data_IF_963133646417
#
_entry.id   IF_963133646417
#
_cell.length_a   1.000
_cell.length_b   1.000
_cell.length_c   1.000
_cell.angle_alpha   90.00
_cell.angle_beta   90.00
_cell.angle_gamma   90.00
#
_symmetry.space_group_name_H-M   'P 1'
#
loop_
_entity.id
_entity.type
_entity.pdbx_description
1 polymer ?
#
# COMPACT_ATOMS: atom_id res chain seq x y z
N UNK A 1 -19.41 12.48 -7.60
CA UNK A 1 -18.68 11.61 -6.07
C UNK A 1 -18.22 10.34 -6.69
N UNK A 2 -17.29 10.04 -7.43
CA UNK A 2 -16.44 8.83 -7.84
C UNK A 2 -16.06 8.00 -6.84
N UNK A 3 -17.24 6.88 -7.37
CA UNK A 3 -16.94 5.98 -6.43
C UNK A 3 -15.68 5.10 -6.62
N UNK A 4 -14.47 4.76 -5.46
CA UNK A 4 -13.28 4.20 -6.43
C UNK A 4 -13.52 2.66 -6.28
N UNK A 5 -12.97 2.47 -7.71
CA UNK A 5 -13.11 1.30 -7.85
C UNK A 5 -12.82 -0.27 -6.75
N UNK A 6 -11.79 0.03 -6.02
CA UNK A 6 -11.98 -0.50 -4.40
C UNK A 6 -12.94 -1.03 -3.70
N UNK A 7 -13.95 0.47 -3.31
CA UNK A 7 -14.87 0.62 -2.39
C UNK A 7 -15.72 -1.08 -3.34
N UNK A 8 -16.05 -0.56 -5.04
CA UNK A 8 -16.99 -1.74 -5.74
C UNK A 8 -16.87 -2.96 -5.26
N UNK A 9 -15.18 -3.07 -5.70
CA UNK A 9 -14.89 -4.96 -5.88
C UNK A 9 -14.49 -5.28 -3.92
N UNK A 10 -14.64 -4.68 -3.52
CA UNK A 10 -15.00 -5.18 -1.65
C UNK A 10 -16.35 -5.10 -1.76
N UNK A 11 -17.28 -4.73 -1.85
CA UNK A 11 -18.55 -4.36 -1.92
C UNK A 11 -19.21 -5.82 -2.78
N UNK A 12 -18.93 -6.03 -3.51
CA UNK A 12 -19.11 -7.15 -4.65
C UNK A 12 -19.04 -8.69 -4.07
N UNK A 13 -17.32 -8.36 -3.48
CA UNK A 13 -16.89 -10.06 -2.55
C UNK A 13 -17.51 -10.50 -1.68
N UNK A 14 -17.85 -9.38 -0.71
CA UNK A 14 -18.93 -9.34 0.56
C UNK A 14 -20.04 -9.90 0.37
N UNK A 15 -20.81 -9.29 -0.36
CA UNK A 15 -22.07 -9.95 -1.63
C UNK A 15 -21.96 -10.85 -1.85
N UNK A 16 -21.41 -11.59 -2.75
CA UNK A 16 -21.01 -12.87 -3.49
C UNK A 16 -20.52 -14.00 -1.75
N UNK A 17 -20.23 -13.72 -1.36
CA UNK A 17 -20.09 -14.86 0.14
C UNK A 17 -20.98 -14.17 0.58
N UNK A 18 -22.25 -13.70 1.07
CA UNK A 18 -23.26 -13.43 1.84
C UNK A 18 -24.48 -14.64 0.77
N UNK A 19 -24.22 -14.45 -0.77
CA UNK A 19 -25.38 -15.03 -1.71
C UNK A 19 -24.90 -16.38 -1.78
N UNK A 20 -23.36 -16.86 -1.58
CA UNK A 20 -22.86 -17.80 -1.74
C UNK A 20 -23.36 -18.79 -0.61
N UNK A 21 -23.28 -18.77 0.35
CA UNK A 21 -23.46 -19.17 1.75
C UNK A 21 -24.41 -19.10 2.38
N UNK A 22 -26.08 -18.36 1.80
CA UNK A 22 -27.44 -18.48 1.28
C UNK A 22 -27.24 -19.93 0.19
N UNK A 23 -26.90 -19.84 -0.36
CA UNK A 23 -27.29 -21.18 -1.65
C UNK A 23 -27.00 -22.11 -1.09
N UNK A 24 -25.30 -22.08 -0.54
CA UNK A 24 -25.20 -23.85 0.00
C UNK A 24 -26.23 -23.48 1.22
N UNK A 25 -26.48 -22.98 2.29
CA UNK A 25 -27.44 -23.38 3.13
C UNK A 25 -28.97 -24.25 2.37
N UNK A 26 -29.39 -23.73 1.46
CA UNK A 26 -30.48 -23.96 1.01
C UNK A 26 -29.96 -25.67 0.37
N UNK A 27 -28.76 -25.97 -0.23
CA UNK A 27 -28.58 -27.32 -1.12
C UNK A 27 -28.43 -28.19 0.20
N UNK A 28 -27.76 -28.00 1.00
CA UNK A 28 -27.35 -28.73 2.36
C UNK A 28 -27.07 -28.38 3.38
N UNK A 29 -27.91 -28.00 4.74
CA UNK A 29 -27.48 -27.50 5.98
C UNK A 29 -25.86 -27.77 6.61
N UNK A 30 -25.39 -29.14 6.32
CA UNK A 30 -24.28 -29.23 6.80
C UNK A 30 -22.39 -28.31 6.20
N UNK A 31 -23.31 -28.34 4.55
CA UNK A 31 -22.23 -27.60 3.81
C UNK A 31 -22.33 -26.16 4.09
N UNK A 32 -23.82 -25.69 4.57
CA UNK A 32 -23.66 -24.04 4.64
C UNK A 32 -23.10 -24.01 6.24
N UNK A 33 -23.28 -24.71 6.96
CA UNK A 33 -22.52 -24.80 8.00
C UNK A 33 -21.25 -24.42 8.22
N UNK A 34 -20.23 -25.33 7.48
CA UNK A 34 -18.98 -25.59 7.22
C UNK A 34 -18.36 -24.28 6.40
N UNK A 35 -19.12 -23.91 5.60
CA UNK A 35 -18.81 -22.63 4.83
C UNK A 35 -19.15 -21.64 5.92
N UNK A 36 -19.67 -21.40 6.63
CA UNK A 36 -20.11 -20.08 7.79
C UNK A 36 -19.00 -19.93 8.37
N UNK A 37 -18.88 -21.29 8.87
CA UNK A 37 -17.54 -21.16 9.81
C UNK A 37 -15.76 -20.83 9.02
N UNK A 38 -16.08 -21.17 7.52
CA UNK A 38 -15.20 -20.71 6.91
C UNK A 38 -15.17 -19.38 6.92
N UNK A 39 -16.28 -19.03 6.35
CA UNK A 39 -16.14 -17.38 6.15
C UNK A 39 -15.82 -16.54 7.12
N UNK A 40 -16.70 -16.87 8.75
CA UNK A 40 -15.97 -16.14 10.11
C UNK A 40 -14.52 -16.68 10.28
N UNK A 41 -14.08 -17.35 9.79
CA UNK A 41 -12.44 -17.73 10.61
C UNK A 41 -11.47 -16.54 9.13
N UNK A 42 -12.11 -16.49 8.05
CA UNK A 42 -11.26 -15.68 7.11
C UNK A 42 -11.80 -14.02 7.66
N UNK A 43 -12.66 -14.35 7.81
CA UNK A 43 -13.13 -12.27 8.34
C UNK A 43 -12.69 -12.33 9.71
N UNK A 44 -12.31 -12.98 10.43
CA UNK A 44 -11.70 -12.84 12.11
C UNK A 44 -10.15 -12.23 11.84
N UNK A 45 -9.31 -13.44 10.71
CA UNK A 45 -8.61 -13.19 10.45
C UNK A 45 -8.26 -11.82 9.53
N UNK A 46 -8.51 -11.52 8.75
CA UNK A 46 -8.76 -10.20 8.08
C UNK A 46 -8.80 -9.22 8.64
N UNK A 47 -9.78 -9.10 9.84
CA UNK A 47 -10.02 -7.88 10.51
C UNK A 47 -8.67 -8.48 11.78
N UNK A 48 -7.90 -8.76 11.83
CA UNK A 48 -6.85 -9.09 12.60
C UNK A 48 -5.68 -8.18 11.90
N UNK A 49 -5.53 -8.95 10.78
CA UNK A 49 -4.45 -8.34 10.12
C UNK A 49 -4.58 -6.74 9.23
N UNK A 50 -5.69 -6.15 9.18
CA UNK A 50 -6.26 -5.54 9.42
C UNK A 50 -5.41 -4.39 10.60
N UNK A 51 -6.03 -4.57 11.99
CA UNK A 51 -5.63 -4.12 12.89
C UNK A 51 -4.20 -4.03 13.57
N UNK A 52 -3.76 -4.77 12.88
CA UNK A 52 -1.91 -4.76 12.80
C UNK A 52 -1.36 -3.71 11.53
N UNK A 53 -2.10 -3.99 10.53
CA UNK A 53 -1.89 -2.46 9.80
C UNK A 53 -2.08 -1.28 10.10
N UNK A 54 -3.26 -1.51 10.47
CA UNK A 54 -3.44 0.37 10.84
C UNK A 54 -2.62 0.28 11.88
N UNK A 55 -1.99 -0.26 13.55
CA UNK A 55 -1.81 -0.01 14.34
C UNK A 55 0.38 0.55 13.32
N UNK A 56 0.43 -0.42 12.58
CA UNK A 56 1.91 -0.42 12.20
C UNK A 56 1.83 1.34 11.04
N UNK A 57 0.96 1.59 10.26
CA UNK A 57 0.47 2.69 9.94
C UNK A 57 0.56 4.40 11.42
N UNK A 58 -0.43 4.12 11.55
CA UNK A 58 -0.44 4.87 13.06
C UNK A 58 1.30 5.14 13.76
N UNK A 59 1.58 3.94 14.40
CA UNK A 59 3.13 4.44 14.19
C UNK A 59 4.07 5.05 13.93
N UNK A 60 3.78 4.96 12.48
CA UNK A 60 4.52 5.46 11.26
C UNK A 60 3.97 7.34 11.64
N UNK A 61 2.83 7.28 11.76
CA UNK A 61 2.52 8.79 11.35
C UNK A 61 2.43 9.78 12.47
N UNK A 62 2.97 9.05 13.67
CA UNK A 62 3.05 9.35 15.44
C UNK A 62 4.94 9.63 15.30
N UNK A 63 5.25 8.76 15.05
CA UNK A 63 7.08 9.18 14.62
C UNK A 63 7.24 10.62 13.66
N UNK A 64 6.74 10.56 12.59
CA UNK A 64 7.05 11.55 11.78
C UNK A 64 5.68 13.03 11.48
N UNK A 65 5.04 12.67 13.30
CA UNK A 65 4.11 14.01 12.93
C UNK A 65 3.06 14.45 12.01
N UNK A 66 2.56 12.42 11.26
CA UNK A 66 1.48 13.16 10.36
C UNK A 66 0.05 12.57 10.76
N UNK A 67 -0.96 12.80 9.45
CA UNK A 67 -2.20 12.72 10.11
C UNK A 67 -2.19 11.11 9.59
N UNK A 68 -2.43 10.29 10.63
CA UNK A 68 -3.55 8.55 10.38
C UNK A 68 -5.17 8.87 9.93
N UNK A 69 -5.21 8.39 8.19
CA UNK A 69 -6.49 8.85 7.84
C UNK A 69 -6.96 6.88 7.79
N UNK A 70 -8.44 6.68 8.46
CA UNK A 70 -8.76 5.17 8.42
C UNK A 70 -9.06 5.15 7.29
N UNK A 71 -9.19 3.66 6.45
CA UNK A 71 -8.86 3.12 5.42
C UNK A 71 -10.66 2.84 5.34
N UNK A 72 -11.26 2.27 6.15
CA UNK A 72 -12.53 1.70 6.29
C UNK A 72 -12.11 0.33 5.92
N UNK A 73 -12.75 -0.09 4.73
CA UNK A 73 -12.35 -1.66 4.40
C UNK A 73 -10.60 -2.04 3.55
N UNK A 74 -10.30 -1.13 3.29
CA UNK A 74 -8.68 -0.76 3.47
C UNK A 74 -7.90 -0.33 4.67
N UNK A 75 -6.62 -0.63 4.52
CA UNK A 75 -5.76 -0.28 5.39
C UNK A 75 -5.72 1.75 5.31
N UNK A 76 -5.44 1.89 6.42
CA UNK A 76 -5.35 3.68 6.75
C UNK A 76 -4.13 3.93 5.75
N UNK A 77 -4.06 5.42 5.55
CA UNK A 77 -2.98 5.63 4.85
C UNK A 77 -2.67 7.05 6.17
N UNK A 78 -1.18 7.69 6.17
CA UNK A 78 -0.58 8.46 6.45
C UNK A 78 -0.54 9.42 5.27
N UNK A 79 -0.88 10.80 5.65
CA UNK A 79 -0.93 11.93 4.78
C UNK A 79 -0.65 13.34 5.87
N UNK A 80 0.47 14.31 5.37
CA UNK A 80 0.95 15.04 5.95
C UNK A 80 2.00 16.27 5.29
N UNK A 81 2.73 17.35 5.82
CA UNK A 81 3.94 17.81 5.97
C UNK A 81 4.75 17.31 6.86
N UNK A 82 6.00 16.73 6.71
CA UNK A 82 7.37 16.21 7.22
C UNK A 82 8.54 17.02 6.35
N UNK A 83 9.10 17.73 7.29
CA UNK A 83 10.37 18.16 7.07
C UNK A 83 10.02 19.39 6.19
N UNK A 84 8.98 20.10 5.53
CA UNK A 84 8.78 20.93 4.24
C UNK A 84 8.07 20.23 3.15
N UNK A 85 8.10 19.03 3.74
CA UNK A 85 7.48 17.79 2.45
C UNK A 85 6.16 17.08 2.29
N UNK A 86 5.77 17.65 1.36
CA UNK A 86 3.97 16.75 1.44
C UNK A 86 4.53 15.14 1.26
N UNK A 87 4.13 14.25 2.45
CA UNK A 87 4.58 12.98 2.86
C UNK A 87 2.98 12.26 2.58
N UNK A 88 3.13 11.05 1.43
CA UNK A 88 2.03 10.35 1.95
C UNK A 88 2.44 8.80 1.56
N UNK A 89 2.34 7.77 2.45
CA UNK A 89 2.01 6.51 2.64
C UNK A 89 0.98 5.60 2.84
N UNK A 90 0.86 5.07 1.58
CA UNK A 90 -0.73 3.73 1.68
C UNK A 90 0.18 2.25 1.31
N UNK A 91 -0.97 1.63 2.06
CA UNK A 91 -0.57 0.37 1.08
C UNK A 91 -1.90 -0.04 -0.03
N UNK A 92 -0.69 -0.31 -1.08
CA UNK A 92 -1.56 -0.51 -2.68
C UNK A 92 -1.77 -2.15 -3.09
N UNK A 93 -3.40 -2.31 -3.32
CA UNK A 93 -3.45 -3.67 -3.63
C UNK A 93 -3.22 -3.60 -5.79
N UNK A 94 -2.38 -4.06 -5.79
CA UNK A 94 -2.22 -4.58 -7.07
C UNK A 94 -2.42 -3.53 -8.80
N UNK A 95 -1.54 -2.92 -9.09
CA UNK A 95 -0.94 -2.48 -10.40
C UNK A 95 -1.99 -1.20 -10.67
N UNK A 96 -1.56 0.07 -10.66
CA UNK A 96 -2.39 1.56 -11.34
C UNK A 96 -1.20 1.88 -12.72
N UNK A 97 -1.50 1.27 -14.10
CA UNK A 97 -0.69 1.57 -15.15
C UNK A 97 -1.25 2.56 -15.53
N UNK A 98 -1.89 3.39 -15.36
CA UNK A 98 -2.02 5.19 -15.72
C UNK A 98 -0.68 6.10 -15.36
N UNK A 99 0.03 6.04 -14.56
CA UNK A 99 1.23 6.99 -14.44
C UNK A 99 2.43 6.73 -14.62
N UNK A 100 2.96 7.31 -15.90
CA UNK A 100 4.28 7.47 -16.17
C UNK A 100 5.45 6.93 -15.95
N UNK A 101 6.56 7.50 -15.92
CA UNK A 101 8.03 6.89 -15.18
C UNK A 101 7.95 5.82 -13.91
N UNK A 102 7.37 6.23 -13.37
CA UNK A 102 6.65 5.39 -11.58
C UNK A 102 6.61 4.26 -11.47
N UNK A 103 5.29 4.16 -13.03
CA UNK A 103 4.56 2.99 -13.63
C UNK A 103 5.77 2.22 -13.89
N UNK A 104 6.81 2.89 -14.98
CA UNK A 104 7.66 1.91 -15.51
C UNK A 104 8.88 1.48 -14.67
N UNK A 105 9.05 2.47 -13.58
CA UNK A 105 10.10 1.88 -12.39
C UNK A 105 9.30 0.69 -11.95
N UNK A 106 8.02 0.36 -11.12
CA UNK A 106 7.06 -0.41 -10.82
C UNK A 106 6.72 -1.36 -11.82
N UNK A 107 6.68 -1.33 -13.43
CA UNK A 107 7.06 -2.15 -14.29
C UNK A 107 8.60 -2.95 -14.04
N UNK A 108 9.24 -2.28 -13.95
CA UNK A 108 10.56 -3.11 -14.29
C UNK A 108 11.17 -4.15 -12.59
N UNK A 109 10.90 -3.14 -11.65
CA UNK A 109 10.93 -4.61 -10.03
C UNK A 109 9.45 -5.33 -10.58
N UNK A 110 8.26 -5.38 -11.10
CA UNK A 110 7.40 -6.06 -11.48
C UNK A 110 7.61 -7.19 -12.09
N UNK A 111 8.73 -6.53 -13.21
CA UNK A 111 9.48 -7.91 -14.53
C UNK A 111 10.26 -8.45 -14.42
N UNK A 112 11.13 -8.02 -13.12
CA UNK A 112 12.32 -8.88 -12.47
C UNK A 112 11.31 -10.03 -11.43
N UNK A 113 9.98 -9.60 -11.03
CA UNK A 113 9.17 -10.41 -10.17
C UNK A 113 8.40 -11.37 -11.36
N UNK A 114 8.58 -11.55 -12.96
CA UNK A 114 7.66 -11.48 -13.64
C UNK A 114 7.68 -13.68 -13.69
N UNK A 115 8.35 -14.11 -13.04
CA UNK A 115 8.62 -15.52 -12.55
C UNK A 115 7.28 -16.12 -11.84
N UNK A 116 7.03 -15.14 -10.90
CA UNK A 116 5.73 -15.04 -10.07
C UNK A 116 4.71 -15.11 -10.73
N UNK A 117 4.39 -14.12 -12.02
CA UNK A 117 3.12 -13.75 -12.38
C UNK A 117 2.18 -14.66 -12.78
N UNK A 118 2.59 -16.04 -12.82
CA UNK A 118 1.28 -16.37 -13.25
C UNK A 118 0.76 -17.09 -12.01
N UNK A 119 1.22 -16.65 -10.83
CA UNK A 119 0.32 -16.60 -9.72
C UNK A 119 0.34 -15.40 -8.42
N UNK A 120 -0.68 -14.59 -8.57
CA UNK A 120 -1.26 -13.82 -7.21
C UNK A 120 -0.47 -12.36 -7.17
N UNK A 121 -1.73 -11.19 -6.91
CA UNK A 121 -1.16 -10.12 -6.90
C UNK A 121 -0.50 -9.67 -5.36
N UNK A 122 0.09 -9.18 -6.15
CA UNK A 122 1.32 -8.98 -4.54
C UNK A 122 0.55 -7.12 -4.11
N UNK A 123 0.47 -7.54 -2.48
CA UNK A 123 0.38 -5.84 -1.92
C UNK A 123 1.64 -5.35 -1.30
N UNK A 124 1.53 -3.87 -1.51
CA UNK A 124 2.85 -3.44 -1.23
C UNK A 124 2.51 -1.89 -0.61
N UNK A 125 3.52 -1.75 0.22
CA UNK A 125 3.37 -0.01 0.70
C UNK A 125 4.27 0.58 -0.11
N UNK A 126 3.61 1.97 -0.62
CA UNK A 126 5.05 3.23 -1.23
C UNK A 126 4.41 3.95 0.02
N UNK A 127 6.03 4.71 -0.37
CA UNK A 127 6.06 6.25 0.21
C UNK A 127 6.22 7.21 -0.47
N UNK A 128 5.49 8.40 -0.83
CA UNK A 128 5.48 9.53 -1.46
C UNK A 128 6.30 10.35 -1.50
N UNK A 129 7.12 10.84 -1.70
CA UNK A 129 7.43 12.39 -0.85
C UNK A 129 7.77 13.72 -2.31
N UNK A 130 6.50 14.82 -2.38
CA UNK A 130 6.82 15.47 -2.81
C UNK A 130 8.06 16.59 -2.38
N UNK A 131 8.66 17.10 -4.01
CA UNK A 131 9.53 17.75 -3.54
C UNK A 131 9.74 19.36 -4.90
N UNK A 132 10.77 20.01 -4.10
CA UNK A 132 10.81 21.83 -5.64
C UNK A 132 12.45 21.05 -6.02
N UNK A 133 13.25 20.21 -5.93
CA UNK A 133 14.25 20.03 -6.60
C UNK A 133 14.51 20.15 -8.46
N UNK A 134 15.15 20.68 -8.61
CA UNK A 134 15.31 20.80 -10.12
C UNK A 134 15.95 19.47 -11.13
N UNK A 135 15.26 18.21 -11.63
CA UNK A 135 15.91 17.67 -12.39
C UNK A 135 15.44 17.73 -13.96
N UNK A 136 16.98 17.74 -14.71
CA UNK A 136 16.73 17.45 -15.92
C UNK A 136 15.96 16.08 -16.37
N UNK A 137 16.52 14.69 -16.01
CA UNK A 137 16.10 13.66 -15.74
C UNK A 137 15.52 12.87 -14.52
N UNK A 138 14.57 12.26 -14.75
CA UNK A 138 14.34 10.86 -12.97
C UNK A 138 15.83 10.04 -13.24
N UNK A 139 15.52 9.63 -12.41
CA UNK A 139 16.63 8.73 -12.19
C UNK A 139 16.37 7.73 -10.40
N UNK A 140 17.50 6.77 -10.32
CA UNK A 140 17.17 5.64 -9.26
C UNK A 140 17.94 6.01 -8.26
N UNK A 141 17.41 6.08 -7.08
CA UNK A 141 18.34 6.70 -5.82
C UNK A 141 19.09 5.21 -5.51
N UNK A 142 18.49 4.37 -5.71
CA UNK A 142 18.36 2.73 -5.46
C UNK A 142 17.45 2.03 -6.02
N UNK A 143 17.46 0.60 -5.73
CA UNK A 143 16.75 -0.44 -6.65
C UNK A 143 15.14 -0.15 -6.08
N UNK A 144 14.96 0.57 -5.19
CA UNK A 144 13.52 0.88 -4.41
C UNK A 144 13.00 2.02 -4.23
N UNK A 145 13.86 3.17 -4.87
CA UNK A 145 13.94 4.36 -4.46
C UNK A 145 13.89 4.90 -5.96
N UNK A 146 12.79 5.53 -6.44
CA UNK A 146 12.61 6.80 -7.72
C UNK A 146 12.34 7.85 -7.45
N UNK A 147 13.08 9.05 -8.10
CA UNK A 147 12.85 9.98 -7.86
C UNK A 147 12.72 10.33 -9.29
N UNK A 148 11.54 11.56 -9.34
CA UNK A 148 10.95 12.02 -10.73
C UNK A 148 11.18 13.93 -10.46
N UNK A 149 10.65 14.42 -11.16
CA UNK A 149 11.37 16.31 -11.49
C UNK A 149 9.64 16.51 -10.51
N UNK A 150 9.38 16.11 -9.40
CA UNK A 150 8.45 16.43 -8.51
C UNK A 150 7.59 15.40 -7.50
N UNK A 151 8.04 14.57 -7.29
CA UNK A 151 7.73 13.67 -6.13
C UNK A 151 9.23 12.19 -6.19
N UNK A 152 9.72 12.00 -4.72
CA UNK A 152 9.98 10.97 -4.79
C UNK A 152 9.56 9.33 -4.44
N UNK A 153 9.32 8.43 -4.65
CA UNK A 153 8.72 7.20 -4.02
C UNK A 153 9.64 6.26 -3.65
N UNK A 154 9.23 6.03 -2.46
CA UNK A 154 9.95 4.60 -2.20
C UNK A 154 9.10 3.15 -1.96
N UNK A 155 9.37 2.22 -2.38
CA UNK A 155 9.07 0.99 -2.63
C UNK A 155 9.55 -0.03 -1.31
N UNK A 156 9.29 0.34 0.50
CA UNK A 156 9.61 -1.00 1.48
C UNK A 156 9.20 -2.02 1.22
N UNK A 157 10.49 -2.95 1.65
CA UNK A 157 10.07 -4.74 1.94
C UNK A 157 8.77 -4.69 2.14
N UNK A 158 7.91 -5.41 1.81
CA UNK A 158 6.33 -5.55 2.73
C UNK A 158 6.49 -6.76 2.02
N UNK A 159 5.50 -7.30 3.25
CA UNK A 159 5.07 -8.76 3.13
C UNK A 159 4.08 -8.94 1.95
N UNK A 160 4.07 -9.76 0.74
CA UNK A 160 3.59 -10.18 -0.10
C UNK A 160 2.18 -10.21 -0.03
N UNK A 161 1.71 -10.74 1.20
CA UNK A 161 0.29 -11.32 1.51
C UNK A 161 -0.29 -9.93 1.80
N UNK A 162 0.12 -8.89 2.71
CA UNK A 162 -0.48 -8.19 3.83
C UNK A 162 0.06 -6.54 2.74
N UNK A 163 1.11 -6.46 2.28
CA UNK A 163 1.25 -5.11 1.82
C UNK A 163 2.03 -4.62 2.91
N UNK A 164 2.29 -4.67 3.85
CA UNK A 164 2.24 -4.24 5.40
C UNK A 164 4.25 -4.07 5.16
N UNK A 165 5.18 -2.66 5.38
CA UNK A 165 6.44 -3.25 5.16
C UNK A 165 7.14 -4.20 6.20
N UNK A 166 7.92 -5.02 5.93
CA UNK A 166 8.34 -5.87 6.81
C UNK A 166 9.10 -5.32 7.80
N UNK A 167 9.83 -4.22 7.46
CA UNK A 167 10.55 -3.45 8.81
C UNK A 167 9.87 -2.65 9.76
N UNK A 168 10.82 -2.33 10.91
CA UNK A 168 10.05 -1.50 11.75
C UNK A 168 9.88 -0.22 11.39
N UNK A 169 8.46 0.66 12.26
CA UNK A 169 8.13 1.71 11.59
C UNK A 169 9.06 2.44 11.66
N UNK A 170 10.75 2.65 13.02
CA UNK A 170 11.93 3.42 13.46
C UNK A 170 12.53 3.23 12.03
N UNK A 171 12.74 2.06 11.14
CA UNK A 171 13.92 2.04 9.74
C UNK A 171 12.82 2.22 9.22
N UNK A 172 11.63 2.49 8.96
CA UNK A 172 10.92 3.30 7.70
C UNK A 172 11.26 4.32 8.09
N UNK A 173 11.62 5.12 9.03
CA UNK A 173 10.94 6.72 8.77
C UNK A 173 12.86 7.24 8.84
N UNK A 174 13.67 6.31 9.44
CA UNK A 174 15.16 6.84 9.00
C UNK A 174 15.34 6.47 7.33
N UNK A 175 14.79 6.01 6.86
CA UNK A 175 14.81 5.55 5.27
C UNK A 175 14.34 6.58 4.51
N UNK A 176 13.04 7.25 5.23
CA UNK A 176 12.61 8.49 4.31
C UNK A 176 13.16 9.75 4.90
N UNK A 177 13.92 9.90 5.67
CA UNK A 177 14.54 10.82 6.34
C UNK A 177 16.39 10.88 5.31
N UNK A 178 16.30 9.68 5.00
CA UNK A 178 17.63 9.69 4.32
C UNK A 178 17.38 10.26 2.70
N UNK A 179 16.30 10.02 2.49
CA UNK A 179 15.50 10.44 1.63
C UNK A 179 15.26 11.61 1.11
N UNK A 180 14.71 12.32 2.16
CA UNK A 180 14.89 13.47 2.49
C UNK A 180 16.21 14.38 2.97
N UNK A 181 16.44 13.84 3.07
CA UNK A 181 17.94 14.96 3.33
C UNK A 181 18.52 14.55 1.93
N UNK A 182 18.80 14.07 1.11
CA UNK A 182 19.15 13.77 -0.45
C UNK A 182 18.26 14.52 -1.42
N UNK A 183 17.04 14.63 -1.23
CA UNK A 183 16.68 15.69 -1.96
C UNK A 183 16.69 17.23 -1.47
N UNK A 184 16.56 17.97 -0.23
CA UNK A 184 16.94 19.16 0.58
C UNK A 184 18.69 19.80 0.00
N UNK A 185 19.32 18.63 -0.32
CA UNK A 185 20.55 18.74 -1.31
C UNK A 185 20.55 19.24 -2.16
N UNK A 186 19.74 18.71 -3.09
CA UNK A 186 19.59 18.58 -4.41
C UNK A 186 18.93 20.40 -4.64
N UNK A 187 18.00 20.35 -3.81
CA UNK A 187 17.37 21.78 -3.72
C UNK A 187 18.45 23.21 -3.15
N UNK A 188 19.46 22.80 -2.15
CA UNK A 188 20.43 23.54 -2.07
C UNK A 188 21.31 24.24 -2.99
N UNK A 189 21.55 23.08 -4.17
CA UNK A 189 22.92 23.42 -4.64
C UNK A 189 21.75 23.83 -6.61
N UNK A 190 21.03 25.21 -6.15
CA UNK A 190 20.44 25.74 -7.22
C UNK A 190 20.68 27.38 -7.05
#
# INVERSE_FOLDING_TARGET
>A
MKMNNEKIASLAGVSLAIFGTFLLWLVNIFLGLIFTLFVLMVLIWYMKTKVEGNSYMKEVAKLITCDFIPGGLAYGRVIGIYRGHKLEIKVNKGYDSSKGLVGLGLSTIALNSLIGLLAGIENFTYVKINHEAVLDEPFSLDERTFVDSKTAVYLPPSNGFTGIPSIKPTCLVEKINEIIDTIEKMEENR
#
